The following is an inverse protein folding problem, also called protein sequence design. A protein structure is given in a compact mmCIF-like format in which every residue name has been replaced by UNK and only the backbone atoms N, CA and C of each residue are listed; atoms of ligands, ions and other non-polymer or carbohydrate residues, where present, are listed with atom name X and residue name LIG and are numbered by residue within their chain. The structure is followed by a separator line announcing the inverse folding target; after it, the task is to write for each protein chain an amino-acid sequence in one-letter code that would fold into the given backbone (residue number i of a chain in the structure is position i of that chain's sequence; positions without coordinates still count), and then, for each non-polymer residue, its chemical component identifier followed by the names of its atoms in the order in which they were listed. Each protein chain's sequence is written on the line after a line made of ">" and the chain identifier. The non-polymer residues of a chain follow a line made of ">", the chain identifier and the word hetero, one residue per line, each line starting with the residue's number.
data_IF_213535976897
#
_entry.id   IF_213535976897
#
_cell.length_a   1.000
_cell.length_b   1.000
_cell.length_c   1.000
_cell.angle_alpha   90.00
_cell.angle_beta   90.00
_cell.angle_gamma   90.00
#
_symmetry.space_group_name_H-M   'P 1'
#
loop_
_entity.id
_entity.type
_entity.pdbx_description
1 polymer ?
#
# COMPACT_ATOMS: atom_id res chain seq x y z
N UNK A 1 5.15 18.49 0.28
CA UNK A 1 4.99 17.49 1.76
C UNK A 1 5.08 15.72 0.81
N UNK A 2 5.65 15.43 1.34
CA UNK A 2 5.74 13.95 0.95
C UNK A 2 4.84 12.97 1.54
N UNK A 3 3.87 12.16 1.22
CA UNK A 3 2.73 11.56 1.89
C UNK A 3 3.12 10.07 1.57
N UNK A 4 3.24 9.36 2.23
CA UNK A 4 3.15 7.63 1.61
C UNK A 4 2.09 6.76 2.50
N UNK A 5 2.04 5.56 2.45
CA UNK A 5 1.15 4.40 3.23
C UNK A 5 2.28 3.67 3.66
N UNK A 6 1.68 3.44 5.03
CA UNK A 6 1.72 2.02 5.25
C UNK A 6 0.80 0.83 5.37
N UNK A 7 1.15 -0.14 4.97
CA UNK A 7 0.25 -0.89 4.66
C UNK A 7 0.32 -2.44 5.27
N UNK A 8 -0.48 -2.93 6.30
CA UNK A 8 -0.09 -4.75 6.41
C UNK A 8 -1.13 -5.44 5.59
N UNK A 9 -0.76 -6.25 4.62
CA UNK A 9 -1.80 -7.32 3.86
C UNK A 9 -2.27 -8.59 4.07
N UNK A 10 -3.13 -8.58 4.14
CA UNK A 10 -3.56 -10.32 4.56
C UNK A 10 -4.34 -10.69 3.24
N UNK A 11 -4.73 -11.81 3.29
CA UNK A 11 -5.70 -12.52 2.23
C UNK A 11 -7.28 -12.18 2.21
N UNK A 12 -7.84 -10.71 3.66
CA UNK A 12 -8.91 -10.31 3.07
C UNK A 12 -8.26 -8.74 3.06
N UNK A 13 -7.63 -8.37 2.48
CA UNK A 13 -7.40 -6.68 2.25
C UNK A 13 -7.48 -6.88 0.49
N UNK A 14 -7.28 -5.90 0.35
CA UNK A 14 -7.42 -5.23 -1.50
C UNK A 14 -6.19 -5.56 -1.90
N UNK A 15 -6.05 -6.41 -3.16
CA UNK A 15 -4.69 -6.99 -3.62
C UNK A 15 -3.43 -5.39 -3.83
N UNK A 16 -2.21 -5.62 -3.24
CA UNK A 16 -1.75 -4.21 -3.42
C UNK A 16 -1.51 -3.57 -4.12
N UNK A 17 -1.47 -4.77 -5.75
CA UNK A 17 -1.67 -3.95 -6.97
C UNK A 17 -2.33 -2.68 -6.89
N UNK A 18 -4.07 -3.55 -6.75
CA UNK A 18 -4.83 -2.14 -6.74
C UNK A 18 -5.29 -1.05 -5.94
N UNK A 19 -4.27 -1.45 -4.63
CA UNK A 19 -4.20 -0.50 -3.82
C UNK A 19 -3.10 0.76 -3.81
N UNK A 20 -2.13 0.45 -4.81
CA UNK A 20 -1.02 0.89 -5.19
C UNK A 20 -1.67 1.72 -6.45
N UNK A 21 -2.09 1.19 -7.10
CA UNK A 21 -3.13 2.73 -8.19
C UNK A 21 -3.86 3.33 -7.30
N UNK A 22 -4.69 3.00 -6.42
CA UNK A 22 -6.05 3.79 -6.00
C UNK A 22 -5.09 4.63 -4.80
N UNK A 23 -3.51 4.53 -4.47
CA UNK A 23 -3.06 5.79 -3.93
C UNK A 23 -2.53 6.45 -4.64
N UNK A 24 -1.73 5.88 -6.09
CA UNK A 24 -1.39 7.21 -6.99
C UNK A 24 -2.60 8.02 -7.27
N UNK A 25 -3.50 7.56 -7.73
CA UNK A 25 -4.76 8.33 -8.21
C UNK A 25 -5.34 9.30 -6.89
N UNK A 26 -5.08 9.32 -5.93
CA UNK A 26 -4.98 10.43 -4.56
C UNK A 26 -4.27 11.21 -4.36
N UNK A 27 -2.46 10.86 -4.73
CA UNK A 27 -1.75 11.69 -4.69
C UNK A 27 -0.45 11.03 -3.85
N UNK A 28 -0.61 9.92 -3.23
CA UNK A 28 0.39 9.46 -2.43
C UNK A 28 1.55 8.96 -3.58
N UNK A 29 2.79 9.27 -2.82
CA UNK A 29 4.16 8.94 -3.38
C UNK A 29 4.82 7.53 -3.06
N UNK A 30 4.18 7.11 -1.90
CA UNK A 30 5.17 5.35 -1.85
C UNK A 30 4.38 4.89 -0.90
N UNK A 31 4.57 3.15 -1.27
CA UNK A 31 3.83 2.28 -0.13
C UNK A 31 5.32 1.45 0.54
N UNK A 32 4.67 1.37 2.02
CA UNK A 32 5.75 0.34 2.80
C UNK A 32 4.74 -0.60 3.18
N UNK A 33 5.20 -1.91 2.13
CA UNK A 33 4.90 -3.02 3.07
C UNK A 33 5.74 -3.74 3.93
N UNK A 34 5.52 -4.36 5.02
CA UNK A 34 6.12 -5.13 6.07
C UNK A 34 6.48 -6.67 5.71
N UNK A 35 7.97 -6.78 5.64
CA UNK A 35 8.15 -8.33 5.29
C UNK A 35 7.33 -9.04 6.58
N UNK A 36 6.09 -10.17 6.60
CA UNK A 36 5.63 -10.98 6.70
C UNK A 36 6.47 -11.79 7.13
N UNK A 37 6.53 -12.54 8.65
CA UNK A 37 7.07 -13.76 8.67
C UNK A 37 6.33 -14.91 8.20
N UNK A 38 6.57 -16.42 8.24
CA UNK A 38 5.36 -17.00 7.58
C UNK A 38 4.47 -17.82 8.77
#
# INVERSE_FOLDING_TARGET
>A
MKIGLYAVLTDSTMPVTRLAQAMEARGFESIWVPEHSP
#
